data_IF_627489208620
#
_entry.id   IF_627489208620
#
_cell.length_a   1.000
_cell.length_b   1.000
_cell.length_c   1.000
_cell.angle_alpha   90.00
_cell.angle_beta   90.00
_cell.angle_gamma   90.00
#
_symmetry.space_group_name_H-M   'P 1'
#
loop_
_entity.id
_entity.type
_entity.pdbx_description
1 polymer ?
#
# COMPACT_ATOMS: atom_id res chain seq x y z
N UNK A 1 -8.10 -9.14 20.30
CA UNK A 1 -8.78 -8.43 18.78
C UNK A 1 -7.76 -7.92 17.86
N UNK A 2 -7.21 -8.85 16.93
CA UNK A 2 -6.11 -8.55 16.19
C UNK A 2 -6.87 -7.40 15.29
N UNK A 3 -6.48 -6.25 14.79
CA UNK A 3 -6.97 -5.59 13.54
C UNK A 3 -6.75 -6.48 12.30
N UNK A 4 -7.39 -7.02 11.53
CA UNK A 4 -8.03 -7.29 9.84
C UNK A 4 -6.88 -6.07 9.35
N UNK A 5 -6.03 -6.69 9.28
CA UNK A 5 -5.15 -5.74 8.60
C UNK A 5 -5.54 -5.49 7.25
N UNK A 6 -6.31 -4.80 6.64
CA UNK A 6 -6.70 -5.22 5.47
C UNK A 6 -5.69 -4.87 4.38
N UNK A 7 -5.27 -5.91 3.64
CA UNK A 7 -3.86 -5.40 2.31
C UNK A 7 -4.55 -3.95 1.75
N UNK A 8 -3.24 -3.64 1.37
CA UNK A 8 -3.08 -2.64 0.83
C UNK A 8 -3.85 -2.84 -0.75
N UNK A 9 -4.33 -4.25 -1.02
CA UNK A 9 -4.51 -4.17 -2.47
C UNK A 9 -6.43 -4.28 -1.83
N UNK A 10 -6.94 -4.91 -1.34
CA UNK A 10 -8.11 -4.43 -0.49
C UNK A 10 -8.55 -2.84 -0.52
N UNK A 11 -7.77 -2.34 0.27
CA UNK A 11 -8.40 -1.05 0.07
C UNK A 11 -7.81 0.03 -1.10
N UNK A 12 -7.32 -0.51 -2.09
CA UNK A 12 -7.33 0.17 -3.56
C UNK A 12 -8.79 0.11 -4.32
N UNK A 13 -9.19 -1.14 -4.28
CA UNK A 13 -10.03 -2.24 -4.47
C UNK A 13 -11.52 -0.96 -4.13
N UNK A 14 -11.79 -0.25 -2.67
CA UNK A 14 -12.75 -0.03 -2.15
C UNK A 14 -12.28 1.11 -2.37
N UNK A 15 -11.62 2.10 -2.81
CA UNK A 15 -11.46 3.39 -3.31
C UNK A 15 -11.66 3.29 -5.03
N UNK A 16 -11.33 2.64 -5.31
CA UNK A 16 -11.64 2.72 -6.51
C UNK A 16 -13.40 2.47 -7.14
N UNK A 17 -13.74 1.70 -6.43
CA UNK A 17 -15.39 1.75 -6.02
C UNK A 17 -15.59 2.92 -5.66
N UNK A 18 -15.16 3.67 -4.76
CA UNK A 18 -15.42 5.13 -4.25
C UNK A 18 -15.74 5.95 -5.09
N UNK A 19 -14.37 6.05 -5.90
CA UNK A 19 -13.86 7.26 -7.19
C UNK A 19 -14.91 7.10 -8.25
N UNK A 20 -15.29 5.83 -8.79
CA UNK A 20 -16.37 5.54 -9.70
C UNK A 20 -17.28 6.19 -9.42
N UNK A 21 -18.09 6.16 -8.09
CA UNK A 21 -19.51 6.60 -7.44
C UNK A 21 -19.19 8.15 -7.50
N UNK A 22 -18.08 8.56 -7.04
CA UNK A 22 -18.09 10.19 -7.17
C UNK A 22 -17.91 10.48 -8.91
N UNK A 23 -17.54 10.13 -9.25
CA UNK A 23 -17.23 10.39 -10.67
C UNK A 23 -19.04 10.43 -11.71
N UNK A 24 -19.17 9.37 -11.53
CA UNK A 24 -21.15 9.16 -11.55
C UNK A 24 -22.13 10.25 -11.37
N UNK A 25 -21.64 10.35 -9.94
CA UNK A 25 -22.28 11.34 -9.08
C UNK A 25 -22.22 12.57 -9.91
N UNK A 26 -21.18 13.03 -10.12
CA UNK A 26 -20.57 14.23 -11.05
C UNK A 26 -20.02 15.13 -9.88
N UNK A 27 -19.96 14.20 -8.88
CA UNK A 27 -18.91 15.22 -7.32
C UNK A 27 -17.38 15.39 -7.77
N UNK A 28 -16.93 14.71 -8.82
CA UNK A 28 -15.81 14.28 -9.10
C UNK A 28 -15.32 14.87 -10.73
N UNK A 29 -14.13 15.76 -11.37
CA UNK A 29 -14.28 16.09 -12.71
C UNK A 29 -13.55 14.51 -13.11
N UNK A 30 -13.41 14.46 -14.49
CA UNK A 30 -12.87 13.16 -15.03
C UNK A 30 -11.11 13.34 -14.99
N UNK A 31 -10.73 14.86 -14.57
CA UNK A 31 -9.41 14.78 -14.83
C UNK A 31 -8.96 14.77 -13.66
N UNK A 32 -9.53 15.43 -11.94
CA UNK A 32 -9.24 14.93 -10.70
C UNK A 32 -9.48 13.32 -10.96
N UNK A 33 -10.50 12.55 -11.14
CA UNK A 33 -10.27 11.32 -11.22
C UNK A 33 -9.40 10.78 -12.04
N UNK A 34 -8.89 11.05 -12.73
CA UNK A 34 -7.20 10.53 -13.01
C UNK A 34 -6.22 10.45 -12.93
N UNK A 35 -6.06 11.81 -12.07
CA UNK A 35 -4.91 11.93 -11.53
C UNK A 35 -4.86 11.29 -9.98
N UNK A 36 -6.50 11.09 -9.42
CA UNK A 36 -6.29 9.97 -8.37
C UNK A 36 -6.22 8.61 -8.80
N UNK A 37 -6.28 8.10 -9.92
CA UNK A 37 -5.95 6.50 -10.74
C UNK A 37 -4.90 6.40 -10.79
N UNK A 38 -3.75 7.74 -11.44
CA UNK A 38 -2.23 7.57 -11.50
C UNK A 38 -1.38 7.52 -9.85
N UNK A 39 -2.13 8.30 -8.93
CA UNK A 39 -1.48 8.62 -7.63
C UNK A 39 -1.57 7.10 -6.66
N UNK A 40 -3.17 6.22 -7.02
CA UNK A 40 -3.51 4.65 -6.51
C UNK A 40 -2.44 4.09 -7.03
N UNK A 41 -1.63 3.88 -8.78
CA UNK A 41 -0.85 3.22 -9.01
C UNK A 41 0.28 3.33 -8.37
N UNK A 42 0.72 4.76 -8.35
CA UNK A 42 2.05 5.11 -7.52
C UNK A 42 1.95 4.26 -6.23
N UNK A 43 1.16 4.17 -5.40
CA UNK A 43 1.16 3.51 -3.56
C UNK A 43 1.10 2.37 -4.26
N UNK A 44 0.30 1.94 -5.33
CA UNK A 44 0.81 0.05 -5.13
C UNK A 44 1.87 0.10 -5.70
N UNK A 45 2.78 0.59 -6.29
CA UNK A 45 3.98 0.29 -6.46
C UNK A 45 5.07 0.76 -5.41
N UNK A 46 5.21 1.51 -4.83
CA UNK A 46 5.59 1.98 -3.20
C UNK A 46 5.22 0.61 -2.24
N UNK A 47 4.06 0.48 -2.08
CA UNK A 47 3.82 -0.84 -1.44
C UNK A 47 4.90 -2.05 -1.99
N UNK A 48 4.78 -2.55 -2.90
CA UNK A 48 5.51 -3.31 -3.66
C UNK A 48 6.83 -3.33 -3.38
N UNK A 49 7.43 -2.06 -3.73
CA UNK A 49 9.12 -1.73 -3.51
C UNK A 49 9.24 -1.59 -2.22
N UNK A 50 8.09 -1.29 -0.99
CA UNK A 50 8.61 -1.44 0.34
C UNK A 50 8.75 -3.18 0.50
N UNK A 51 7.78 -3.98 0.32
CA UNK A 51 7.84 -5.11 0.63
C UNK A 51 9.16 -5.53 0.17
N UNK A 52 9.03 -5.50 -0.96
CA UNK A 52 10.78 -6.11 -1.63
C UNK A 52 11.61 -6.03 -0.45
N UNK A 53 12.18 -4.01 -0.29
CA UNK A 53 12.83 -3.66 0.28
C UNK A 53 12.88 -4.60 2.19
N UNK A 54 11.94 -5.18 2.38
CA UNK A 54 11.92 -5.20 3.70
C UNK A 54 12.22 -6.96 3.58
N UNK A 55 12.13 -7.59 2.83
CA UNK A 55 12.27 -8.96 2.62
C UNK A 55 13.83 -8.92 2.64
N UNK A 56 14.49 -8.06 1.90
CA UNK A 56 15.89 -8.01 1.18
C UNK A 56 16.72 -7.70 2.12
N UNK A 57 15.79 -6.94 3.14
CA UNK A 57 16.88 -6.78 4.72
C UNK A 57 16.55 -7.64 5.45
N UNK A 58 15.87 -8.42 5.59
CA UNK A 58 15.46 -9.85 6.30
C UNK A 58 16.68 -10.78 5.84
N UNK A 59 16.36 -11.01 4.72
CA UNK A 59 17.38 -12.03 3.78
C UNK A 59 18.90 -11.37 4.06
N UNK A 60 19.42 -9.90 4.22
CA UNK A 60 20.91 -9.71 4.53
C UNK A 60 21.30 -10.07 6.19
N UNK A 61 19.88 -9.40 6.97
CA UNK A 61 20.08 -9.27 8.05
C UNK A 61 20.19 -10.27 9.75
N UNK A 62 19.89 -11.89 8.40
CA UNK A 62 20.01 -13.15 9.15
C UNK A 62 21.35 -13.25 9.25
N UNK A 63 22.38 -12.42 8.64
CA UNK A 63 24.25 -13.29 8.84
C UNK A 63 24.58 -11.91 9.51
N UNK A 64 24.32 -10.85 9.82
CA UNK A 64 24.33 -9.71 11.08
C UNK A 64 23.51 -9.48 11.91
N UNK A 65 24.08 -8.94 13.10
CA UNK A 65 23.08 -8.50 14.84
C UNK A 65 22.20 -7.91 14.65
N UNK A 66 20.93 -8.18 13.68
CA UNK A 66 20.07 -7.13 13.85
C UNK A 66 19.39 -6.63 15.14
N UNK A 67 18.74 -5.89 15.36
CA UNK A 67 18.17 -5.91 16.87
C UNK A 67 16.82 -6.42 16.74
N UNK A 68 16.36 -6.60 17.19
CA UNK A 68 14.82 -7.58 17.64
C UNK A 68 13.58 -6.68 17.55
N UNK A 69 13.77 -5.78 17.51
CA UNK A 69 13.04 -4.15 17.26
C UNK A 69 13.32 -3.91 15.87
N UNK A 70 13.59 -3.89 15.09
CA UNK A 70 13.85 -3.80 13.56
C UNK A 70 13.62 -5.01 12.94
N UNK A 71 13.58 -6.14 13.52
CA UNK A 71 12.88 -7.41 12.92
C UNK A 71 11.62 -7.27 12.64
N UNK A 72 11.31 -7.09 13.73
CA UNK A 72 9.43 -7.04 14.41
C UNK A 72 8.90 -5.56 13.73
N UNK A 73 9.50 -4.48 13.35
CA UNK A 73 9.23 -3.39 12.60
C UNK A 73 9.07 -3.85 10.86
N UNK A 74 9.47 -4.65 10.50
CA UNK A 74 10.08 -5.45 9.07
C UNK A 74 8.88 -6.29 9.08
N UNK A 75 8.37 -6.92 9.82
CA UNK A 75 7.42 -7.93 9.51
C UNK A 75 5.98 -7.95 10.09
N UNK A 76 5.60 -6.40 10.29
CA UNK A 76 4.36 -6.00 10.49
C UNK A 76 3.62 -4.79 9.18
#
# INVERSE_FOLDING_TARGET
>A
MGKEVISVTERLDEYKERLALLQQNGDLSSDTGSLLEEMMADLVELNRSNKALRRAILKTGQASTMSTRLRDALYE
#
